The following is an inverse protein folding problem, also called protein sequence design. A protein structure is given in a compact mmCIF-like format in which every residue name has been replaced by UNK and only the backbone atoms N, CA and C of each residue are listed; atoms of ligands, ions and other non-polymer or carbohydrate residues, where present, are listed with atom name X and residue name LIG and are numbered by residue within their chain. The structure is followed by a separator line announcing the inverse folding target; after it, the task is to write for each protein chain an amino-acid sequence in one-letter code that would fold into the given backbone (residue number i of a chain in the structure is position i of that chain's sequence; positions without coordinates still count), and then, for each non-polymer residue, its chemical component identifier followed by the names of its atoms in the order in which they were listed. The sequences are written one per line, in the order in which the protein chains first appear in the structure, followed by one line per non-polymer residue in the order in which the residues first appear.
data_IF_783303839836
#
_entry.id   IF_783303839836
#
_cell.length_a   1.000
_cell.length_b   1.000
_cell.length_c   1.000
_cell.angle_alpha   90.00
_cell.angle_beta   90.00
_cell.angle_gamma   90.00
#
_symmetry.space_group_name_H-M   'P 1'
#
loop_
_entity.id
_entity.type
_entity.pdbx_description
1 polymer ?
#
# COMPACT_ATOMS: atom_id res chain seq x y z
N UNK A 1 -1.66 -10.19 -13.95
CA UNK A 1 -2.38 -9.35 -12.86
C UNK A 1 -1.28 -8.58 -11.62
N UNK A 2 -1.06 -7.23 -11.92
CA UNK A 2 -0.20 -6.80 -10.81
C UNK A 2 -0.77 -6.83 -9.40
N UNK A 3 -0.23 -6.90 -8.47
CA UNK A 3 -0.02 -7.19 -7.04
C UNK A 3 1.08 -6.87 -6.51
N UNK A 4 1.29 -5.96 -5.08
CA UNK A 4 2.18 -5.44 -4.79
C UNK A 4 1.93 -5.14 -3.49
N UNK A 5 2.98 -6.21 -2.82
CA UNK A 5 2.82 -5.69 -0.84
C UNK A 5 3.74 -4.92 -0.64
N UNK A 6 3.50 -3.99 0.60
CA UNK A 6 3.81 -3.04 1.27
C UNK A 6 3.93 -3.34 2.60
N UNK A 7 5.00 -3.21 3.22
CA UNK A 7 5.06 -2.73 5.41
C UNK A 7 5.27 -1.14 4.84
N UNK A 8 4.09 -0.56 4.90
CA UNK A 8 3.30 0.92 5.17
C UNK A 8 3.57 0.99 6.87
N UNK A 9 4.99 1.46 6.89
CA UNK A 9 5.09 1.80 8.55
C UNK A 9 4.40 0.85 9.58
N UNK A 10 5.05 -0.56 9.17
CA UNK A 10 4.39 -1.60 10.19
C UNK A 10 3.44 -2.30 9.48
N UNK A 11 2.40 -1.55 8.74
CA UNK A 11 1.14 -2.04 8.47
C UNK A 11 0.58 -2.42 7.15
N UNK A 12 0.49 -3.84 6.77
CA UNK A 12 0.94 -4.37 5.68
C UNK A 12 -0.51 -4.30 4.92
N UNK A 13 -0.04 -3.83 3.64
CA UNK A 13 -0.85 -3.31 2.53
C UNK A 13 -0.75 -3.71 1.38
N UNK A 14 -1.91 -4.48 0.74
CA UNK A 14 -1.46 -4.94 -0.57
C UNK A 14 -2.17 -3.70 -1.83
N UNK A 15 -1.42 -3.43 -2.50
CA UNK A 15 -1.83 -3.05 -4.06
C UNK A 15 -2.19 -3.69 -5.05
N UNK A 16 -3.33 -4.01 -5.05
CA UNK A 16 -3.78 -4.73 -6.66
C UNK A 16 -4.60 -3.86 -7.90
N UNK A 17 -4.40 -4.19 -9.04
CA UNK A 17 -4.75 -3.60 -10.34
C UNK A 17 -5.84 -4.21 -10.82
N UNK A 18 -7.01 -3.23 -10.79
CA UNK A 18 -7.86 -3.52 -11.13
C UNK A 18 -8.78 -2.70 -12.59
N UNK A 19 -8.48 -3.63 -13.24
CA UNK A 19 -8.74 -3.39 -15.17
C UNK A 19 -7.49 -1.43 -15.28
N UNK A 20 -8.24 -0.51 -15.37
CA UNK A 20 -7.33 0.89 -15.37
C UNK A 20 -7.11 1.45 -14.12
N UNK A 21 -7.58 0.91 -12.99
CA UNK A 21 -7.31 1.42 -11.73
C UNK A 21 -6.64 0.88 -10.27
N UNK A 22 -5.92 1.45 -9.24
CA UNK A 22 -5.24 0.45 -8.09
C UNK A 22 -6.42 0.63 -6.85
N UNK A 23 -6.34 -0.68 -6.30
CA UNK A 23 -7.16 -0.54 -5.23
C UNK A 23 -6.03 -1.12 -3.95
N UNK A 24 -6.53 -0.15 -2.94
CA UNK A 24 -5.63 -0.61 -1.99
C UNK A 24 -5.99 -1.60 -0.74
N UNK A 25 -6.16 -2.66 0.01
CA UNK A 25 -6.34 -3.72 1.20
C UNK A 25 -5.66 -3.46 1.73
N UNK A 26 -6.16 -3.01 3.12
CA UNK A 26 -4.66 -3.73 4.52
C UNK A 26 -5.44 -5.50 4.72
N UNK A 27 -4.08 -5.91 4.90
CA UNK A 27 -3.94 -7.32 5.40
C UNK A 27 -3.77 -7.45 6.29
N UNK A 28 -4.89 -8.40 7.04
CA UNK A 28 -5.36 -8.73 8.36
C UNK A 28 -4.23 -10.13 8.78
N UNK A 29 -4.92 -10.33 9.62
CA UNK A 29 -4.26 -12.05 10.26
C UNK A 29 -4.92 -12.91 9.34
N UNK A 30 -4.25 -14.08 9.24
CA UNK A 30 -5.12 -15.32 8.34
C UNK A 30 -5.13 -15.43 7.00
N UNK A 31 -4.46 -14.14 6.60
CA UNK A 31 -4.37 -13.65 4.84
C UNK A 31 -5.94 -13.17 4.46
N UNK A 32 -6.54 -12.96 5.68
CA UNK A 32 -7.48 -11.52 5.14
C UNK A 32 -7.63 -10.53 4.44
N UNK A 33 -8.27 -10.08 4.10
CA UNK A 33 -8.13 -8.68 3.66
C UNK A 33 -9.38 -7.68 2.96
N UNK A 34 -9.31 -6.35 3.68
CA UNK A 34 -10.86 -5.58 3.45
C UNK A 34 -9.84 -4.33 2.31
N UNK A 35 -10.96 -3.75 2.40
CA UNK A 35 -10.90 -2.12 1.43
C UNK A 35 -9.70 -1.16 2.10
N UNK A 36 -9.23 -0.46 2.08
CA UNK A 36 -8.72 0.61 2.72
C UNK A 36 -9.32 1.91 1.63
N UNK A 37 -10.05 2.42 2.26
CA UNK A 37 -11.11 3.59 1.54
C UNK A 37 -10.47 4.73 1.76
N UNK A 38 -9.49 4.97 2.86
CA UNK A 38 -8.61 5.99 3.26
C UNK A 38 -7.30 6.19 2.64
N UNK A 39 -7.03 5.08 1.71
CA UNK A 39 -5.68 4.60 0.49
C UNK A 39 -6.09 4.85 -0.66
N UNK A 40 -6.28 6.03 -1.77
CA UNK A 40 -6.68 6.15 -3.08
C UNK A 40 -5.35 6.27 -3.78
N UNK A 41 -4.83 5.58 -4.59
CA UNK A 41 -3.80 5.89 -5.55
C UNK A 41 -4.60 6.13 -6.87
N UNK A 42 -3.99 6.76 -7.50
CA UNK A 42 -4.12 7.33 -8.61
C UNK A 42 -3.77 6.10 -10.26
N UNK A 43 -4.82 5.87 -10.53
CA UNK A 43 -4.79 4.95 -11.72
C UNK A 43 -4.29 5.11 -12.62
N UNK A 44 -3.34 6.62 -13.05
CA UNK A 44 -2.16 6.34 -14.11
C UNK A 44 -0.91 6.56 -13.09
N UNK A 45 -0.88 6.33 -11.73
CA UNK A 45 0.73 5.83 -11.62
C UNK A 45 1.42 4.66 -11.49
N UNK A 46 2.67 5.10 -12.39
CA UNK A 46 3.09 3.77 -12.75
C UNK A 46 3.09 2.89 -11.14
N UNK A 47 3.69 1.73 -11.14
CA UNK A 47 3.99 0.65 -9.93
C UNK A 47 4.88 1.01 -9.42
N UNK A 48 6.01 1.60 -9.97
CA UNK A 48 7.24 2.17 -9.55
C UNK A 48 6.91 2.92 -8.75
N UNK A 49 6.41 3.60 -8.72
CA UNK A 49 6.12 5.22 -8.03
C UNK A 49 5.23 5.14 -6.40
N UNK A 50 4.30 3.66 -6.65
CA UNK A 50 3.45 3.60 -5.49
C UNK A 50 4.08 3.62 -4.33
N UNK A 51 5.10 3.10 -3.88
CA UNK A 51 6.08 3.25 -2.91
C UNK A 51 6.07 4.58 -2.72
N UNK A 52 6.79 4.92 -3.23
CA UNK A 52 7.05 7.05 -3.00
C UNK A 52 5.99 7.48 -2.60
N UNK A 53 4.55 7.39 -3.18
CA UNK A 53 3.17 7.97 -3.12
C UNK A 53 2.60 7.49 -1.72
N UNK A 54 2.64 6.04 -1.10
CA UNK A 54 2.54 5.60 -0.01
C UNK A 54 3.19 5.94 0.95
N UNK A 55 4.24 6.50 1.13
CA UNK A 55 5.32 6.84 2.03
C UNK A 55 4.76 8.20 2.02
N UNK A 56 4.83 9.12 1.06
CA UNK A 56 4.24 10.36 1.39
C UNK A 56 2.69 10.67 1.66
N UNK A 57 1.67 9.99 1.91
CA UNK A 57 0.39 9.59 2.00
C UNK A 57 0.35 9.66 3.48
N UNK A 58 1.16 8.46 3.57
CA UNK A 58 1.14 8.08 5.19
C UNK A 58 2.27 8.29 6.20
N UNK A 59 2.63 9.62 5.88
CA UNK A 59 3.97 9.75 6.63
C UNK A 59 3.58 9.87 7.56
N UNK A 60 2.98 10.25 8.78
CA UNK A 60 2.40 9.99 9.77
C UNK A 60 2.22 9.07 10.52
N UNK A 61 2.14 7.82 10.07
CA UNK A 61 1.69 6.61 10.37
C UNK A 61 3.57 6.00 11.23
N UNK A 62 4.85 7.19 10.57
CA UNK A 62 6.02 7.01 10.88
C UNK A 62 6.48 6.93 12.46
N UNK A 63 7.25 5.88 13.03
CA UNK A 63 7.57 5.55 14.31
C UNK A 63 8.78 4.89 14.30
N UNK A 64 9.31 5.19 15.48
CA UNK A 64 10.64 4.49 15.61
C UNK A 64 10.90 3.49 15.11
N UNK A 65 10.19 2.39 15.27
CA UNK A 65 9.88 0.99 15.42
C UNK A 65 9.62 1.03 13.42
N UNK A 66 9.26 1.44 13.10
CA UNK A 66 8.70 1.65 11.65
C UNK A 66 8.97 2.97 10.80
N UNK A 67 10.02 3.64 10.56
CA UNK A 67 10.20 4.96 9.77
C UNK A 67 10.21 4.99 8.86
N UNK A 68 9.94 3.76 7.75
CA UNK A 68 10.04 3.80 6.40
C UNK A 68 8.88 2.85 6.02
N UNK A 69 8.82 3.15 4.58
CA UNK A 69 7.81 1.91 3.63
C UNK A 69 8.14 0.86 3.32
N UNK A 70 8.33 -0.12 3.34
CA UNK A 70 9.14 -1.32 2.19
C UNK A 70 8.21 -1.45 1.21
N UNK A 71 9.04 -2.62 0.62
CA UNK A 71 8.17 -3.19 -0.76
C UNK A 71 8.88 -4.69 -0.23
N UNK A 72 7.37 -5.36 -0.01
CA UNK A 72 7.46 -6.92 0.65
C UNK A 72 7.38 -7.78 -0.97
N UNK A 73 6.70 -7.34 -1.38
CA UNK A 73 6.71 -8.71 -2.80
C UNK A 73 6.08 -7.80 -3.85
#
# INVERSE_FOLDING_TARGET
MTALKFDLYGTPILVTRDGDRWIAHYLGIEGKRRRAPDIVVPSDMPAAEIKQYLGDLCHEWATDRHPAVRQID
#
